data_IF_100973535349
#
_entry.id   IF_100973535349
#
_cell.length_a   1.000
_cell.length_b   1.000
_cell.length_c   1.000
_cell.angle_alpha   90.00
_cell.angle_beta   90.00
_cell.angle_gamma   90.00
#
_symmetry.space_group_name_H-M   'P 1'
#
loop_
_entity.id
_entity.type
_entity.pdbx_description
1 polymer ?
#
# COMPACT_ATOMS: atom_id res chain seq x y z
N UNK A 1 -2.83 11.94 6.24
CA UNK A 1 -3.28 10.52 5.79
C UNK A 1 -4.69 10.15 6.13
N UNK A 2 -5.34 9.62 5.24
CA UNK A 2 -6.98 9.35 5.57
C UNK A 2 -7.52 8.70 7.02
N UNK A 3 -8.01 9.42 7.49
CA UNK A 3 -9.24 8.49 8.61
C UNK A 3 -10.26 8.62 8.69
N UNK A 4 -11.42 7.36 8.92
CA UNK A 4 -12.44 7.34 9.02
C UNK A 4 -13.25 8.32 9.62
N UNK A 5 -14.31 9.28 8.65
CA UNK A 5 -14.78 10.26 9.25
C UNK A 5 -16.63 9.34 9.35
N UNK A 6 -16.95 9.81 10.44
CA UNK A 6 -18.65 9.66 11.04
C UNK A 6 -20.02 10.06 10.07
N UNK A 7 -21.18 9.35 9.91
CA UNK A 7 -21.62 10.33 9.06
C UNK A 7 -21.79 10.45 7.54
N UNK A 8 -20.71 9.57 7.11
CA UNK A 8 -20.12 9.96 5.79
C UNK A 8 -20.24 7.99 4.87
N UNK A 9 -20.62 7.89 3.70
CA UNK A 9 -20.29 6.33 3.01
C UNK A 9 -18.97 6.06 2.47
N UNK A 10 -18.70 7.39 2.12
CA UNK A 10 -17.25 6.94 0.98
C UNK A 10 -16.56 8.34 1.00
N UNK A 11 -15.14 8.72 1.40
CA UNK A 11 -14.60 9.83 1.59
C UNK A 11 -13.00 9.61 0.98
N UNK A 12 -12.60 10.32 0.19
CA UNK A 12 -11.50 10.45 -0.85
C UNK A 12 -10.77 11.44 -0.43
N UNK A 13 -11.21 12.46 0.93
CA UNK A 13 -10.41 14.03 0.86
C UNK A 13 -9.63 13.78 2.23
N UNK A 14 -8.28 13.80 2.82
CA UNK A 14 -8.00 14.48 3.76
C UNK A 14 -7.80 15.79 4.62
N UNK A 15 -8.07 15.45 5.84
CA UNK A 15 -7.79 16.67 6.58
C UNK A 15 -6.27 16.83 6.99
N UNK A 16 -5.30 17.16 6.53
CA UNK A 16 -4.46 17.66 6.79
C UNK A 16 -3.89 18.67 7.61
N UNK A 17 -2.75 18.86 8.48
CA UNK A 17 -2.05 19.98 9.44
C UNK A 17 -1.73 21.49 8.41
N UNK A 18 -2.90 22.34 8.69
CA UNK A 18 -1.69 23.66 8.50
C UNK A 18 -0.61 23.36 7.68
N UNK A 19 -0.03 24.28 6.36
CA UNK A 19 1.04 24.07 5.99
C UNK A 19 1.71 22.47 5.08
N UNK A 20 1.03 21.32 5.51
CA UNK A 20 1.38 20.11 5.58
C UNK A 20 1.21 19.89 3.87
N UNK A 21 0.45 20.47 3.63
CA UNK A 21 -0.08 20.23 1.50
C UNK A 21 -0.30 21.34 1.27
N UNK A 22 0.27 21.39 0.35
CA UNK A 22 0.01 23.17 -0.85
C UNK A 22 -0.57 22.86 -1.95
N UNK A 23 -1.16 21.50 -2.08
CA UNK A 23 -2.19 21.18 -3.59
C UNK A 23 -2.63 20.44 -3.01
N UNK A 24 -4.11 20.11 -2.60
CA UNK A 24 -4.81 18.61 -1.73
C UNK A 24 -4.99 17.72 -2.81
N UNK A 25 -5.91 18.18 -4.04
CA UNK A 25 -5.77 17.08 -4.88
C UNK A 25 -5.17 16.07 -5.83
N UNK A 26 -3.47 16.63 -4.99
CA UNK A 26 -2.57 15.56 -5.71
C UNK A 26 -1.64 14.76 -4.63
N UNK A 27 -1.38 13.56 -5.00
CA UNK A 27 -0.48 12.64 -3.78
C UNK A 27 1.08 13.58 -3.58
N UNK A 28 1.42 13.55 -2.32
CA UNK A 28 0.76 12.72 -1.00
C UNK A 28 -0.76 13.36 -0.46
N UNK A 29 -1.21 14.48 -0.71
CA UNK A 29 -2.16 15.24 -0.19
C UNK A 29 -3.89 14.83 -0.45
N UNK A 30 -3.78 14.11 -1.90
CA UNK A 30 -4.93 13.32 -2.38
C UNK A 30 -4.62 11.91 -1.74
N UNK A 31 -5.62 11.58 0.06
CA UNK A 31 -5.33 10.65 0.62
C UNK A 31 -4.76 9.26 0.06
N UNK A 32 -3.02 9.34 0.57
CA UNK A 32 -2.41 8.17 1.38
C UNK A 32 -3.64 7.70 2.26
N UNK A 33 -3.72 5.82 1.57
CA UNK A 33 -4.97 5.29 2.57
C UNK A 33 -3.14 4.44 3.37
N UNK A 34 -3.33 4.19 4.59
CA UNK A 34 -2.49 2.83 4.83
C UNK A 34 -3.48 1.95 4.84
N UNK A 35 -3.38 0.65 3.67
CA UNK A 35 -4.11 0.11 3.14
C UNK A 35 -3.92 -1.31 4.40
N UNK A 36 -5.06 -1.61 5.17
CA UNK A 36 -5.03 -3.15 6.01
C UNK A 36 -6.29 -3.61 5.23
N UNK A 37 -6.97 -3.17 5.08
CA UNK A 37 -8.21 -4.28 4.47
C UNK A 37 -8.43 -3.44 3.60
N UNK A 38 -7.81 -3.53 1.94
CA UNK A 38 -8.59 -3.25 0.73
C UNK A 38 -9.50 -3.98 -0.30
N UNK A 39 -10.34 -2.71 -0.78
CA UNK A 39 -11.24 -3.59 -1.53
C UNK A 39 -10.81 -2.97 -3.01
N UNK A 40 -10.89 -3.82 -3.99
CA UNK A 40 -10.53 -3.13 -5.46
C UNK A 40 -11.76 -3.25 -6.49
N UNK A 41 -11.71 -2.55 -6.94
CA UNK A 41 -12.30 -2.79 -8.73
C UNK A 41 -11.99 -3.78 -9.16
N UNK A 42 -12.89 -4.51 -9.71
CA UNK A 42 -12.52 -5.96 -10.93
C UNK A 42 -11.00 -5.88 -11.85
N UNK A 43 -11.10 -4.41 -12.43
CA UNK A 43 -9.92 -3.94 -12.98
C UNK A 43 -8.97 -3.72 -12.75
N UNK A 44 -8.89 -2.86 -11.44
CA UNK A 44 -7.56 -2.25 -10.60
C UNK A 44 -7.28 -3.72 -9.99
N UNK A 45 -8.13 -4.70 -9.56
CA UNK A 45 -7.50 -6.05 -8.68
C UNK A 45 -6.69 -6.71 -9.42
N UNK A 46 -7.16 -6.88 -10.83
CA UNK A 46 -6.13 -7.71 -12.00
C UNK A 46 -4.61 -7.26 -12.23
N UNK A 47 -4.41 -5.69 -12.40
CA UNK A 47 -3.37 -5.17 -11.70
C UNK A 47 -2.70 -5.19 -10.28
N UNK A 48 -3.14 -5.31 -9.33
CA UNK A 48 -2.97 -5.53 -7.91
C UNK A 48 -2.46 -7.19 -7.72
N UNK A 49 -3.01 -8.09 -8.38
CA UNK A 49 -2.37 -9.86 -8.27
C UNK A 49 -0.73 -9.69 -8.70
N UNK A 50 -1.03 -8.91 -9.49
CA UNK A 50 0.62 -9.12 -10.19
C UNK A 50 1.82 -8.44 -9.60
N UNK A 51 0.95 -7.57 -8.58
CA UNK A 51 1.68 -6.34 -7.77
C UNK A 51 2.68 -7.63 -6.52
N UNK A 52 1.47 -8.21 -6.13
CA UNK A 52 1.28 -9.35 -4.77
C UNK A 52 2.08 -10.56 -5.25
N UNK A 53 3.11 -11.04 -4.55
CA UNK A 53 3.79 -12.08 -5.22
C UNK A 53 4.41 -13.05 -4.01
N UNK A 54 4.10 -12.26 -2.72
CA UNK A 54 4.07 -12.93 -1.48
C UNK A 54 2.75 -13.77 -0.79
N UNK A 55 2.83 -14.49 0.44
CA UNK A 55 1.32 -14.88 0.91
C UNK A 55 0.89 -13.84 1.60
N UNK A 56 0.86 -11.94 1.19
CA UNK A 56 0.27 -11.15 1.94
C UNK A 56 0.96 -10.65 3.13
N UNK A 57 2.06 -12.12 3.97
CA UNK A 57 2.11 -12.36 5.22
C UNK A 57 2.92 -11.01 5.47
N UNK A 58 3.34 -10.08 4.80
CA UNK A 58 4.01 -8.86 5.11
C UNK A 58 4.17 -7.73 3.45
N UNK A 59 2.76 -7.09 4.28
CA UNK A 59 2.52 -6.15 3.44
C UNK A 59 3.51 -5.01 3.12
N UNK A 60 4.18 -4.73 3.81
CA UNK A 60 4.41 -3.09 3.95
C UNK A 60 5.40 -2.72 2.81
N UNK A 61 4.83 -1.14 2.74
CA UNK A 61 4.88 -0.46 1.80
C UNK A 61 4.34 -0.75 0.48
N UNK A 62 3.35 -1.81 0.69
CA UNK A 62 2.57 -2.25 -1.09
C UNK A 62 1.56 -1.00 -1.27
N UNK A 63 1.16 -0.61 -0.32
CA UNK A 63 -0.04 0.69 -0.19
C UNK A 63 0.87 1.98 -1.30
N UNK A 64 1.79 1.92 -1.06
CA UNK A 64 2.88 2.76 -1.91
C UNK A 64 2.73 2.72 -3.12
N UNK A 65 2.06 1.44 -3.78
CA UNK A 65 2.30 1.38 -5.05
C UNK A 65 1.19 1.32 -5.75
N UNK A 66 0.30 0.77 -5.40
CA UNK A 66 -1.48 0.55 -5.37
C UNK A 66 -1.97 1.77 -6.46
N UNK A 67 -1.46 3.03 -6.13
CA UNK A 67 -2.12 3.82 -6.87
C UNK A 67 -1.53 3.63 -8.66
N UNK A 68 -0.56 3.11 -8.98
CA UNK A 68 -0.27 2.41 -10.23
C UNK A 68 -0.93 1.83 -11.25
N UNK A 69 -2.19 0.91 -10.18
CA UNK A 69 -3.43 0.39 -10.69
C UNK A 69 -4.82 1.49 -11.35
N UNK A 70 -4.35 2.30 -11.12
CA UNK A 70 -5.47 3.40 -11.38
C UNK A 70 -4.81 4.40 -12.36
N UNK A 71 -5.66 5.55 -12.94
CA UNK A 71 -5.32 6.17 -14.09
C UNK A 71 -4.93 7.63 -12.83
N UNK A 72 -6.16 8.03 -11.80
CA UNK A 72 -6.25 9.09 -11.37
C UNK A 72 -6.72 8.50 -9.95
N UNK A 73 -5.18 8.33 -9.45
CA UNK A 73 -5.42 7.99 -8.11
C UNK A 73 -6.01 8.62 -7.02
N UNK A 74 -5.93 10.04 -7.18
CA UNK A 74 -6.62 10.97 -6.18
C UNK A 74 -8.63 10.70 -6.57
N UNK A 75 -8.75 10.89 -7.72
CA UNK A 75 -10.24 10.49 -7.85
C UNK A 75 -10.86 9.23 -7.70
N UNK A 76 -10.02 8.01 -7.52
CA UNK A 76 -10.23 6.69 -7.57
C UNK A 76 -9.93 5.77 -6.37
N UNK A 77 -9.64 6.21 -5.19
CA UNK A 77 -8.75 5.89 -3.93
C UNK A 77 -9.80 6.83 -3.37
N UNK A 78 -10.58 5.92 -1.89
CA UNK A 78 -11.05 6.57 -1.08
C UNK A 78 -11.03 5.62 0.66
N UNK A 79 -11.37 5.48 1.67
CA UNK A 79 -12.48 5.27 2.42
C UNK A 79 -13.69 4.99 2.43
N UNK A 80 -14.23 3.39 2.84
CA UNK A 80 -15.68 3.12 2.96
C UNK A 80 -15.76 3.34 4.11
N UNK A 81 -16.54 4.53 4.84
CA UNK A 81 -16.43 4.67 6.58
C UNK A 81 -17.82 4.16 6.96
N UNK A 82 -19.17 4.01 6.04
CA UNK A 82 -19.55 3.13 6.89
C UNK A 82 -19.49 1.30 6.89
N UNK A 83 -18.27 0.88 6.12
CA UNK A 83 -17.69 -0.45 6.62
C UNK A 83 -16.22 -0.40 7.34
N UNK A 84 -16.63 -0.75 8.40
CA UNK A 84 -15.21 -0.57 8.91
C UNK A 84 -14.43 -1.42 9.81
N UNK A 85 -13.27 -1.86 9.74
CA UNK A 85 -12.87 -2.68 10.60
C UNK A 85 -12.14 -2.02 11.93
N UNK A 86 -12.02 -2.85 12.93
CA UNK A 86 -10.84 -2.63 14.06
C UNK A 86 -9.96 -3.37 14.23
N UNK A 87 -8.61 -2.49 13.69
CA UNK A 87 -6.91 -3.60 13.62
C UNK A 87 -6.71 -2.98 15.29
N UNK A 88 -7.05 -4.52 15.86
CA UNK A 88 -6.30 -4.22 17.13
C UNK A 88 -4.86 -4.55 17.65
N UNK A 89 -4.13 -4.45 16.37
CA UNK A 89 -2.31 -4.06 16.62
C UNK A 89 -1.63 -5.23 16.85
N UNK A 90 -2.70 -6.44 17.17
CA UNK A 90 -2.21 -7.56 17.67
C UNK A 90 -1.26 -8.22 16.56
N UNK A 91 0.39 -8.43 16.63
CA UNK A 91 1.18 -9.11 15.64
C UNK A 91 0.77 -10.69 15.17
N UNK A 92 0.19 -11.02 14.43
CA UNK A 92 -0.38 -12.31 14.23
C UNK A 92 1.07 -13.21 13.75
N UNK A 93 2.21 -12.81 13.35
CA UNK A 93 3.17 -13.30 12.40
C UNK A 93 4.40 -13.00 13.67
N UNK A 94 4.47 -13.02 14.89
CA UNK A 94 5.34 -12.07 15.21
C UNK A 94 6.30 -13.51 16.11
N UNK A 95 5.50 -14.66 15.80
CA UNK A 95 6.34 -16.05 16.63
C UNK A 95 6.91 -17.07 14.93
N UNK A 96 6.41 -16.38 13.71
CA UNK A 96 6.96 -17.01 12.83
C UNK A 96 8.35 -16.67 12.27
N UNK A 97 8.78 -15.94 13.08
CA UNK A 97 10.45 -15.86 12.55
C UNK A 97 11.42 -17.06 13.49
N UNK A 98 12.38 -16.94 12.82
CA UNK A 98 13.32 -18.02 13.16
C UNK A 98 14.20 -17.49 14.54
N UNK A 99 13.98 -17.62 16.04
CA UNK A 99 15.39 -17.44 16.46
C UNK A 99 16.67 -18.08 16.60
N UNK A 100 17.51 -17.10 16.20
CA UNK A 100 19.09 -17.40 15.81
C UNK A 100 19.59 -16.39 16.67
N UNK A 101 20.93 -16.74 16.48
CA UNK A 101 22.32 -15.86 17.15
C UNK A 101 21.47 -14.63 18.43
N UNK A 102 20.68 -14.83 18.91
CA UNK A 102 19.84 -14.29 20.03
C UNK A 102 19.27 -13.40 20.16
N UNK A 103 18.39 -13.37 18.79
CA UNK A 103 17.29 -12.59 18.03
C UNK A 103 15.91 -13.54 18.67
N UNK A 104 15.06 -12.82 18.79
CA UNK A 104 13.64 -13.19 18.88
C UNK A 104 12.96 -13.72 17.79
N UNK A 105 11.77 -13.97 17.68
CA UNK A 105 10.76 -14.63 16.79
C UNK A 105 10.95 -13.67 15.50
N UNK A 106 10.10 -13.13 16.98
CA UNK A 106 9.32 -11.07 16.06
C UNK A 106 10.71 -10.59 15.48
N UNK A 107 11.63 -9.88 15.69
CA UNK A 107 12.98 -9.55 15.05
C UNK A 107 13.27 -10.43 13.76
N UNK A 108 13.37 -11.63 13.77
CA UNK A 108 13.33 -12.68 12.72
C UNK A 108 12.37 -11.99 11.48
N UNK A 109 11.02 -12.33 12.11
CA UNK A 109 9.94 -11.63 10.99
C UNK A 109 9.92 -10.11 10.73
N UNK A 110 10.91 -9.41 11.88
CA UNK A 110 10.95 -8.22 11.12
C UNK A 110 12.27 -7.75 10.00
N UNK A 111 13.17 -8.47 9.99
CA UNK A 111 13.75 -8.82 9.40
C UNK A 111 13.25 -9.05 7.79
N UNK A 112 12.95 -10.21 7.68
CA UNK A 112 12.12 -10.66 6.48
C UNK A 112 10.99 -9.31 5.94
N UNK A 113 10.01 -8.91 6.61
CA UNK A 113 9.95 -7.82 6.19
C UNK A 113 10.37 -6.69 5.34
N UNK A 114 11.81 -6.47 5.78
CA UNK A 114 12.68 -5.17 5.16
C UNK A 114 13.32 -6.04 3.59
N UNK A 115 13.39 -7.25 3.94
CA UNK A 115 13.54 -8.06 2.95
C UNK A 115 12.96 -7.87 2.13
N UNK A 116 11.68 -8.67 2.09
CA UNK A 116 10.56 -8.38 1.35
C UNK A 116 9.93 -7.36 0.51
N UNK A 117 10.34 -6.08 1.67
CA UNK A 117 10.09 -4.84 0.92
C UNK A 117 11.44 -4.09 -0.15
N UNK A 118 12.78 -4.82 -0.53
CA UNK A 118 13.67 -4.55 -1.21
C UNK A 118 13.15 -4.95 -2.04
N UNK A 119 13.18 -6.38 -2.02
CA UNK A 119 12.68 -7.25 -3.23
C UNK A 119 11.85 -6.59 -4.49
N UNK A 120 10.62 -6.28 -3.61
CA UNK A 120 9.43 -5.36 -3.91
C UNK A 120 9.63 -4.19 -4.69
N UNK A 121 10.65 -3.16 -3.91
CA UNK A 121 10.98 -2.08 -4.80
C UNK A 121 12.24 -2.74 -6.00
N UNK A 122 12.88 -3.24 -6.07
CA UNK A 122 13.64 -3.73 -7.00
C UNK A 122 12.91 -4.49 -8.56
N UNK A 123 11.98 -5.09 -8.10
CA UNK A 123 11.04 -5.43 -8.87
C UNK A 123 9.80 -4.25 -9.45
N UNK A 124 9.56 -3.68 -8.95
CA UNK A 124 8.87 -2.44 -9.37
C UNK A 124 9.49 -1.48 -9.96
N UNK A 125 11.11 -1.43 -9.90
CA UNK A 125 12.10 -0.62 -10.38
C UNK A 125 11.77 -1.12 -12.20
N UNK A 126 12.01 -2.65 -11.71
CA UNK A 126 12.29 -3.09 -13.28
C UNK A 126 11.06 -3.25 -14.14
N UNK A 127 9.73 -3.25 -13.56
CA UNK A 127 8.59 -2.95 -14.12
C UNK A 127 8.79 -1.91 -14.75
N UNK A 128 8.84 -0.87 -14.70
CA UNK A 128 9.03 0.94 -15.17
C UNK A 128 9.55 0.68 -15.73
N UNK A 129 11.24 0.54 -16.00
CA UNK A 129 12.09 0.14 -16.81
C UNK A 129 11.74 -0.10 -18.04
N UNK A 130 11.01 -1.80 -18.11
CA UNK A 130 10.67 -2.21 -19.09
C UNK A 130 9.45 -1.89 -19.85
N UNK A 131 8.19 -1.39 -19.00
CA UNK A 131 7.18 -0.10 -19.63
C UNK A 131 7.68 0.87 -20.36
N UNK A 132 8.96 1.69 -19.85
CA UNK A 132 9.19 2.91 -19.98
C UNK A 132 9.94 2.29 -22.03
N UNK A 133 11.09 1.23 -21.56
CA UNK A 133 11.26 0.56 -22.78
C UNK A 133 10.35 0.40 -23.71
N UNK A 134 9.42 -0.28 -23.65
CA UNK A 134 8.43 -0.79 -24.23
C UNK A 134 7.97 0.56 -25.40
N UNK A 135 7.46 1.46 -24.60
CA UNK A 135 6.68 2.82 -24.87
C UNK A 135 8.01 3.27 -25.64
N UNK A 136 9.29 3.44 -26.11
CA UNK A 136 10.00 3.90 -26.82
C UNK A 136 9.75 2.99 -28.15
N UNK A 137 10.20 1.96 -27.58
CA UNK A 137 10.56 1.04 -29.12
C UNK A 137 9.03 1.01 -29.75
N UNK A 138 7.52 1.39 -29.74
CA UNK A 138 6.68 1.85 -30.01
C UNK A 138 6.19 3.02 -31.01
N UNK A 139 7.59 4.08 -30.50
CA UNK A 139 7.46 5.59 -31.38
C UNK A 139 8.42 4.95 -32.48
#
# INVERSE_FOLDING_TARGET
MTRKKDGVEVHKEAEEKDGWCSNPPVPPCAAFVEIMAPVFSRDAWRCVWHMIQNDLVHGWGLDFALRKCVEHAHDEIGVVDTQWIIHKSIPSLNNQGKAENGRTPGEGVRERCHNEWKMFKERMANAEAAQAQGHNSTN
#
